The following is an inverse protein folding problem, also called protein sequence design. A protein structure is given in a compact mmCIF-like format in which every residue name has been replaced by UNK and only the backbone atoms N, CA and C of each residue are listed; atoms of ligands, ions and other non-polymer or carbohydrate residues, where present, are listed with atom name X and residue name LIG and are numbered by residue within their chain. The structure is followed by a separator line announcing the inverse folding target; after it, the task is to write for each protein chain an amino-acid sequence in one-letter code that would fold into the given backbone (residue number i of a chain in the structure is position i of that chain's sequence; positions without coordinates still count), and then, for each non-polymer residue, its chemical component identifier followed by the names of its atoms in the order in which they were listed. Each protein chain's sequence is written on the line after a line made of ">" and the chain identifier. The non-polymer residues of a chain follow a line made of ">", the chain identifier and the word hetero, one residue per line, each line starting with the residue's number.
data_IF_346648803969
#
_entry.id   IF_346648803969
#
_cell.length_a   1.000
_cell.length_b   1.000
_cell.length_c   1.000
_cell.angle_alpha   90.00
_cell.angle_beta   90.00
_cell.angle_gamma   90.00
#
_symmetry.space_group_name_H-M   'P 1'
#
loop_
_entity.id
_entity.type
_entity.pdbx_description
1 polymer ?
#
# COMPACT_ATOMS: atom_id res chain seq x y z
N UNK A 1 -8.23 56.54 -4.64
CA UNK A 1 -6.84 57.15 -4.63
C UNK A 1 -5.86 56.84 -3.44
N UNK A 2 -5.60 57.09 -2.24
CA UNK A 2 -5.12 56.41 -1.27
C UNK A 2 -5.02 55.32 -0.86
N UNK A 3 -6.36 54.27 -1.10
CA UNK A 3 -6.49 52.75 -0.74
C UNK A 3 -6.04 52.12 -1.97
N UNK A 4 -6.16 52.75 -3.27
CA UNK A 4 -5.78 51.88 -4.37
C UNK A 4 -4.11 52.05 -4.24
N UNK A 5 -3.51 52.69 -4.11
CA UNK A 5 -1.92 52.72 -4.44
C UNK A 5 -1.47 51.74 -3.59
N UNK A 6 -1.92 51.99 -2.12
CA UNK A 6 -1.48 50.75 -0.49
C UNK A 6 -1.70 49.39 -0.88
N UNK A 7 -3.17 49.18 -1.86
CA UNK A 7 -3.30 47.92 -2.64
C UNK A 7 -2.10 47.40 -3.90
N UNK A 8 -1.95 48.13 -4.62
CA UNK A 8 -0.46 48.46 -5.95
C UNK A 8 0.74 48.00 -5.13
N UNK A 9 0.95 48.39 -3.88
CA UNK A 9 2.47 48.61 -3.29
C UNK A 9 2.40 47.33 -2.64
N UNK A 10 1.29 46.76 -2.10
CA UNK A 10 1.29 45.88 -1.06
C UNK A 10 0.83 44.61 -2.11
N UNK A 11 0.80 44.37 -3.13
CA UNK A 11 0.96 43.56 -4.50
C UNK A 11 2.23 43.28 -4.84
N UNK A 12 2.43 44.57 -5.21
CA UNK A 12 3.92 44.58 -6.12
C UNK A 12 5.21 43.98 -5.14
N UNK A 13 4.95 44.14 -3.65
CA UNK A 13 5.87 43.71 -2.75
C UNK A 13 5.86 42.14 -2.53
N UNK A 14 4.27 41.31 -2.48
CA UNK A 14 3.95 39.92 -2.45
C UNK A 14 4.90 39.70 -3.69
N UNK A 15 4.74 40.24 -5.25
CA UNK A 15 5.00 39.17 -5.73
C UNK A 15 6.46 39.26 -6.37
N UNK A 16 7.23 40.59 -5.48
CA UNK A 16 8.88 40.52 -5.41
C UNK A 16 9.13 39.65 -4.31
N UNK A 17 8.78 39.27 -3.45
CA UNK A 17 9.03 38.57 -2.30
C UNK A 17 8.77 36.70 -2.87
N UNK A 18 7.88 36.59 -3.47
CA UNK A 18 7.64 35.44 -4.51
C UNK A 18 8.92 34.81 -5.64
N UNK A 19 8.83 36.03 -6.53
CA UNK A 19 10.42 35.95 -7.35
C UNK A 19 11.21 35.61 -6.47
N UNK A 20 11.79 36.29 -5.51
CA UNK A 20 12.96 36.17 -4.91
C UNK A 20 12.80 34.55 -3.87
N UNK A 21 11.71 34.08 -3.34
CA UNK A 21 11.47 32.71 -3.25
C UNK A 21 11.91 31.73 -4.45
N UNK A 22 11.35 32.16 -5.53
CA UNK A 22 11.45 31.20 -6.61
C UNK A 22 13.04 31.08 -6.82
N UNK A 23 13.55 32.37 -7.27
CA UNK A 23 15.20 32.19 -7.40
C UNK A 23 16.18 31.19 -6.52
N UNK A 24 15.96 31.90 -5.15
CA UNK A 24 16.02 31.04 -4.27
C UNK A 24 16.01 29.57 -4.22
N UNK A 25 15.12 29.26 -4.68
CA UNK A 25 14.82 27.90 -4.90
C UNK A 25 15.87 27.18 -6.02
N UNK A 26 15.58 27.87 -6.88
CA UNK A 26 15.94 27.17 -8.20
C UNK A 26 17.23 27.39 -8.22
N UNK A 27 17.95 27.93 -7.45
CA UNK A 27 19.62 28.23 -7.30
C UNK A 27 19.81 27.01 -6.05
N UNK A 28 19.09 26.32 -5.04
CA UNK A 28 18.80 25.50 -4.81
C UNK A 28 19.30 24.16 -4.88
N UNK A 29 18.38 23.51 -6.36
CA UNK A 29 17.71 23.08 -7.17
C UNK A 29 19.34 22.50 -7.48
N UNK A 30 19.41 23.66 -8.27
CA UNK A 30 20.89 23.83 -9.40
C UNK A 30 21.87 23.43 -8.56
N UNK A 31 22.05 23.74 -7.51
CA UNK A 31 23.06 23.24 -6.40
C UNK A 31 23.07 21.64 -6.26
N UNK A 32 22.05 21.63 -5.77
CA UNK A 32 22.19 19.98 -5.24
C UNK A 32 21.72 18.87 -6.81
N UNK A 33 21.90 19.01 -7.52
CA UNK A 33 21.81 18.40 -8.78
C UNK A 33 23.67 18.42 -8.81
N UNK A 34 24.37 19.62 -8.92
CA UNK A 34 25.74 19.25 -8.87
C UNK A 34 26.17 18.80 -7.71
N UNK A 35 26.18 18.69 -6.48
CA UNK A 35 26.46 17.49 -5.52
C UNK A 35 25.94 16.02 -5.57
N UNK A 36 25.20 16.07 -6.43
CA UNK A 36 24.96 14.60 -7.03
C UNK A 36 26.12 14.19 -7.72
N UNK A 37 26.94 14.63 -8.62
CA UNK A 37 27.96 14.78 -9.65
C UNK A 37 29.30 14.71 -9.00
N UNK A 38 29.44 15.24 -7.95
CA UNK A 38 30.62 15.64 -7.28
C UNK A 38 31.33 14.18 -6.23
N UNK A 39 32.52 14.07 -6.61
CA UNK A 39 33.61 13.29 -5.97
C UNK A 39 32.98 12.51 -4.46
N UNK A 40 33.20 11.49 -4.04
CA UNK A 40 32.87 10.61 -2.61
C UNK A 40 33.93 12.21 -1.69
N UNK A 41 34.96 12.01 -1.91
CA UNK A 41 35.83 12.96 -1.61
C UNK A 41 35.83 14.01 -0.72
N UNK A 42 35.44 14.76 -2.44
CA UNK A 42 35.08 16.31 -2.15
C UNK A 42 33.54 16.78 -1.23
N UNK A 43 32.77 15.21 -1.72
CA UNK A 43 31.68 15.20 -0.65
C UNK A 43 31.78 15.09 0.95
N UNK A 44 32.77 14.19 1.34
CA UNK A 44 33.14 14.10 2.53
C UNK A 44 33.38 15.54 3.37
N UNK A 45 34.21 16.12 2.65
CA UNK A 45 34.99 17.67 3.29
C UNK A 45 33.50 18.43 3.54
N UNK A 46 32.78 18.45 2.75
CA UNK A 46 31.03 19.61 2.86
C UNK A 46 30.46 19.36 3.71
N UNK A 47 30.71 17.44 4.64
CA UNK A 47 29.86 17.40 6.21
C UNK A 47 29.75 18.25 7.10
N UNK A 48 28.93 18.63 7.89
CA UNK A 48 28.89 19.24 8.83
C UNK A 48 28.98 17.92 9.67
N UNK A 49 29.88 19.14 11.06
CA UNK A 49 30.22 18.58 12.29
C UNK A 49 29.53 16.77 12.51
N UNK A 50 27.87 17.14 12.77
CA UNK A 50 27.16 16.19 13.10
C UNK A 50 27.22 15.22 12.39
N UNK A 51 26.59 15.71 10.72
CA UNK A 51 26.51 14.15 10.02
C UNK A 51 27.91 13.47 9.51
N UNK A 52 29.11 14.48 9.64
CA UNK A 52 30.37 13.63 9.64
C UNK A 52 30.65 12.75 10.75
N UNK A 53 30.34 12.56 12.15
CA UNK A 53 30.47 11.79 13.38
C UNK A 53 29.21 11.00 12.78
N UNK A 54 27.98 11.05 12.12
CA UNK A 54 26.93 10.13 11.72
C UNK A 54 27.66 9.33 10.67
N UNK A 55 28.02 9.65 9.80
CA UNK A 55 29.02 9.04 8.59
C UNK A 55 29.69 7.90 9.11
N UNK A 56 30.56 8.51 10.52
CA UNK A 56 32.02 7.45 10.72
C UNK A 56 31.39 6.96 11.75
N UNK A 57 30.49 7.33 12.63
CA UNK A 57 30.05 5.90 13.67
C UNK A 57 29.28 5.08 12.52
N UNK A 58 28.29 4.80 11.49
CA UNK A 58 28.13 4.28 10.39
C UNK A 58 28.76 3.32 9.85
N UNK A 59 30.20 3.97 9.52
CA UNK A 59 31.19 3.11 8.84
C UNK A 59 31.53 2.13 9.87
N UNK A 60 31.95 2.28 11.42
CA UNK A 60 32.14 1.65 12.82
C UNK A 60 31.01 0.60 12.72
N UNK A 61 29.81 0.77 12.99
CA UNK A 61 28.87 -0.07 12.85
C UNK A 61 29.04 -1.02 11.11
N UNK A 62 29.51 -0.74 10.37
CA UNK A 62 29.33 -1.34 9.22
C UNK A 62 30.32 -2.57 9.12
N UNK A 63 31.18 -1.82 9.43
CA UNK A 63 32.58 -2.99 10.09
C UNK A 63 32.27 -3.73 11.28
N UNK A 64 31.47 -3.27 12.20
CA UNK A 64 31.25 -4.17 13.56
C UNK A 64 30.17 -5.37 12.95
N UNK A 65 28.97 -4.85 12.60
CA UNK A 65 27.99 -5.94 12.47
C UNK A 65 27.75 -6.65 10.98
N UNK A 66 28.77 -5.95 10.10
CA UNK A 66 29.09 -6.95 8.42
C UNK A 66 29.94 -7.46 8.39
N UNK A 67 31.39 -7.29 9.53
CA UNK A 67 32.43 -7.96 9.45
C UNK A 67 33.52 -7.74 8.29
N UNK A 68 32.83 -6.48 7.60
CA UNK A 68 33.65 -6.14 6.38
C UNK A 68 35.04 -4.59 6.79
N UNK A 69 35.65 -4.80 6.06
CA UNK A 69 36.90 -3.94 6.02
C UNK A 69 37.09 -2.11 5.90
N UNK A 70 37.25 -1.39 6.72
CA UNK A 70 36.99 -0.21 6.50
C UNK A 70 36.72 0.33 5.15
N UNK A 71 37.52 0.00 4.00
CA UNK A 71 37.48 0.67 2.80
C UNK A 71 36.15 0.09 2.36
N UNK A 72 35.89 -1.07 2.89
CA UNK A 72 34.40 -1.73 1.82
C UNK A 72 33.30 -0.86 2.83
N UNK A 73 33.28 -0.58 4.12
CA UNK A 73 32.30 0.24 4.47
C UNK A 73 32.58 1.80 4.32
N UNK A 74 33.39 2.28 3.56
CA UNK A 74 33.81 3.53 3.14
C UNK A 74 33.16 3.68 2.28
N UNK A 75 33.35 2.93 1.20
CA UNK A 75 32.85 2.65 0.06
C UNK A 75 31.10 2.51 -0.31
N UNK A 76 30.58 1.76 0.78
CA UNK A 76 29.07 1.62 1.29
C UNK A 76 28.74 3.12 1.75
N UNK A 77 29.70 3.75 2.56
CA UNK A 77 28.51 5.17 2.71
C UNK A 77 28.94 6.11 1.99
N UNK A 78 29.71 6.25 1.04
CA UNK A 78 30.00 7.10 -0.56
C UNK A 78 29.06 7.40 -0.75
N UNK A 79 27.65 6.49 -1.14
CA UNK A 79 26.72 6.14 -1.95
C UNK A 79 25.73 7.16 -1.39
N UNK A 80 26.08 7.53 0.16
CA UNK A 80 25.08 8.15 1.09
C UNK A 80 25.32 10.11 1.17
N UNK A 81 26.64 10.36 0.35
CA UNK A 81 27.19 12.05 1.05
C UNK A 81 25.95 12.92 0.07
N UNK A 82 25.90 12.81 -0.92
CA UNK A 82 24.83 13.35 -1.71
C UNK A 82 23.63 13.97 -1.21
N UNK A 83 22.99 12.68 -0.68
CA UNK A 83 21.64 12.90 -0.30
C UNK A 83 22.06 13.59 1.29
N UNK A 84 23.06 13.05 2.42
CA UNK A 84 23.19 13.57 3.49
C UNK A 84 23.48 14.86 3.36
N UNK A 85 24.19 15.49 2.08
CA UNK A 85 24.28 17.01 2.53
C UNK A 85 23.65 17.60 1.56
N UNK A 86 22.82 17.10 0.35
CA UNK A 86 21.06 18.11 0.18
C UNK A 86 20.30 18.72 1.48
N UNK A 87 20.45 16.83 2.25
CA UNK A 87 19.27 17.22 3.20
C UNK A 87 20.33 18.05 4.41
N UNK A 88 21.31 17.78 4.76
CA UNK A 88 21.78 19.30 5.49
C UNK A 88 21.61 20.55 5.08
N UNK A 89 21.55 20.94 3.48
CA UNK A 89 21.41 22.10 3.20
C UNK A 89 19.98 23.05 3.25
N UNK A 90 19.25 21.93 4.01
CA UNK A 90 17.47 21.99 3.90
C UNK A 90 17.55 22.21 5.52
N UNK A 91 18.50 21.95 6.42
CA UNK A 91 18.19 21.66 8.30
C UNK A 91 18.13 20.23 8.38
N UNK A 92 18.14 19.45 7.79
CA UNK A 92 18.04 18.09 8.26
C UNK A 92 19.16 17.05 8.05
N UNK A 93 19.71 16.99 9.32
CA UNK A 93 21.04 16.49 9.59
C UNK A 93 20.42 14.93 8.94
N UNK A 94 21.81 14.00 9.25
CA UNK A 94 21.34 12.48 8.82
C UNK A 94 20.70 11.77 9.44
N UNK A 95 20.95 11.61 11.01
CA UNK A 95 19.58 11.19 11.64
C UNK A 95 18.40 11.42 11.67
N UNK A 96 18.07 12.54 11.18
CA UNK A 96 16.63 13.18 10.57
C UNK A 96 16.34 12.61 9.67
N UNK A 97 17.39 12.29 8.44
CA UNK A 97 17.13 12.42 7.11
C UNK A 97 16.74 10.82 6.89
N UNK A 98 17.30 10.22 7.98
CA UNK A 98 17.15 8.49 8.08
C UNK A 98 15.87 7.96 9.13
N UNK A 99 15.81 9.20 9.83
CA UNK A 99 14.81 8.69 11.71
C UNK A 99 15.68 7.29 12.07
N UNK A 100 16.75 7.07 12.22
CA UNK A 100 17.42 6.29 12.53
C UNK A 100 19.03 6.43 13.06
N UNK A 101 19.62 6.01 14.05
CA UNK A 101 20.36 5.78 14.22
C UNK A 101 21.82 5.12 13.46
N UNK A 102 22.95 5.43 13.35
CA UNK A 102 24.06 4.99 12.59
C UNK A 102 23.78 3.04 12.77
N UNK A 103 23.68 2.91 14.45
CA UNK A 103 23.66 0.98 14.22
C UNK A 103 22.44 0.70 13.72
N UNK A 104 21.48 1.12 13.33
CA UNK A 104 20.06 1.09 12.81
C UNK A 104 20.20 1.13 11.14
N UNK A 105 20.53 1.88 10.60
CA UNK A 105 21.15 2.26 9.45
C UNK A 105 22.09 1.28 8.76
N UNK A 106 23.09 0.88 9.77
CA UNK A 106 23.96 -0.13 9.31
C UNK A 106 23.53 -1.59 9.13
N UNK A 107 22.52 -1.51 10.21
CA UNK A 107 21.73 -3.26 10.24
C UNK A 107 20.56 -3.03 8.71
N UNK A 108 19.86 -2.33 8.42
CA UNK A 108 19.41 -1.88 7.19
C UNK A 108 20.11 -1.70 5.78
N UNK A 109 21.60 -1.54 6.21
CA UNK A 109 22.25 -1.84 4.65
C UNK A 109 22.73 -2.79 4.56
N UNK A 110 22.98 -3.90 5.65
CA UNK A 110 23.58 -5.22 5.81
C UNK A 110 22.48 -5.86 5.41
N UNK A 111 21.52 -5.72 5.83
CA UNK A 111 20.39 -7.07 5.77
C UNK A 111 19.21 -6.14 5.27
N UNK A 112 19.01 -5.63 4.03
CA UNK A 112 18.16 -4.95 3.50
C UNK A 112 16.98 -5.87 2.94
N UNK A 113 15.79 -5.00 4.35
CA UNK A 113 14.57 -6.22 3.83
C UNK A 113 14.04 -5.97 2.56
N UNK A 114 14.16 -7.43 2.16
CA UNK A 114 13.83 -7.84 0.87
C UNK A 114 11.95 -6.78 0.90
N UNK A 115 12.04 -6.36 0.00
CA UNK A 115 10.80 -5.47 -0.44
C UNK A 115 9.89 -6.75 -0.79
N UNK A 116 8.92 -6.87 -0.23
CA UNK A 116 8.09 -8.26 0.11
C UNK A 116 7.57 -7.90 -1.51
N UNK A 117 7.75 -8.84 -2.08
CA UNK A 117 7.42 -9.31 -3.41
C UNK A 117 6.02 -9.08 -3.82
N UNK A 118 5.76 -8.08 -4.11
CA UNK A 118 4.16 -7.78 -4.26
C UNK A 118 3.14 -8.78 -4.59
N UNK A 119 2.25 -9.16 -3.78
CA UNK A 119 1.86 -10.53 -4.26
C UNK A 119 0.62 -10.43 -5.56
N UNK A 120 0.98 -11.18 -6.89
CA UNK A 120 0.32 -10.98 -7.99
C UNK A 120 -1.53 -11.00 -7.90
N UNK A 121 -2.27 -9.77 -8.81
CA UNK A 121 -3.47 -9.79 -8.19
C UNK A 121 -4.21 -11.02 -8.22
N UNK A 122 -4.12 -11.72 -9.18
CA UNK A 122 -4.95 -12.99 -9.89
C UNK A 122 -4.81 -13.39 -8.28
N UNK A 123 -4.25 -13.92 -7.35
CA UNK A 123 -3.62 -14.55 -5.93
C UNK A 123 -4.60 -13.46 -5.23
N UNK A 124 -4.41 -12.54 -5.13
CA UNK A 124 -5.34 -11.67 -4.25
C UNK A 124 -6.57 -11.99 -4.28
N UNK A 125 -7.29 -11.44 -5.75
CA UNK A 125 -8.63 -12.71 -6.09
C UNK A 125 -9.11 -13.72 -5.56
N UNK A 126 -8.50 -14.92 -5.96
CA UNK A 126 -8.41 -15.93 -5.47
C UNK A 126 -8.19 -16.24 -3.99
N UNK A 127 -7.59 -15.20 -3.16
CA UNK A 127 -7.25 -15.16 -1.94
C UNK A 127 -8.88 -14.65 -1.33
N UNK A 128 -9.19 -13.58 -1.94
CA UNK A 128 -10.62 -12.61 -1.56
C UNK A 128 -11.52 -13.68 -1.78
N UNK A 129 -11.73 -14.48 -2.98
CA UNK A 129 -13.13 -15.09 -3.13
C UNK A 129 -13.09 -16.21 -2.48
N UNK A 130 -11.84 -17.03 -1.91
CA UNK A 130 -12.29 -17.89 -0.90
C UNK A 130 -12.48 -17.48 0.37
N UNK A 131 -12.39 -16.53 1.15
CA UNK A 131 -12.07 -15.60 2.29
C UNK A 131 -13.94 -15.61 1.88
N UNK A 132 -14.12 -14.65 1.03
CA UNK A 132 -16.06 -13.75 1.00
C UNK A 132 -16.64 -15.20 1.14
N UNK A 133 -16.30 -16.24 0.22
CA UNK A 133 -16.97 -17.28 -0.01
C UNK A 133 -17.10 -18.12 1.61
N UNK A 134 -15.96 -18.38 2.18
CA UNK A 134 -16.19 -18.67 3.47
C UNK A 134 -17.09 -17.88 4.08
N UNK A 135 -17.15 -16.80 4.60
CA UNK A 135 -17.87 -15.66 5.30
C UNK A 135 -19.04 -16.23 5.23
N UNK A 136 -19.64 -16.09 3.75
CA UNK A 136 -20.99 -15.92 3.33
C UNK A 136 -21.70 -17.49 4.03
N UNK A 137 -20.70 -18.35 3.49
CA UNK A 137 -20.74 -19.93 3.67
C UNK A 137 -21.65 -20.13 5.48
N UNK A 138 -20.32 -19.25 6.44
CA UNK A 138 -20.15 -19.25 7.88
C UNK A 138 -21.45 -18.95 8.23
N UNK A 139 -22.14 -17.26 7.98
CA UNK A 139 -23.25 -16.37 8.24
C UNK A 139 -23.97 -16.91 8.03
N UNK A 140 -24.40 -17.28 6.68
CA UNK A 140 -25.89 -17.91 6.12
C UNK A 140 -25.88 -19.66 6.72
N UNK A 141 -25.07 -20.23 7.06
CA UNK A 141 -24.93 -21.45 7.30
C UNK A 141 -25.49 -21.54 9.42
N UNK A 142 -24.66 -20.57 9.68
CA UNK A 142 -24.79 -20.64 10.90
C UNK A 142 -26.49 -19.52 11.23
N UNK A 143 -26.64 -18.87 10.57
CA UNK A 143 -27.99 -18.58 10.49
C UNK A 143 -29.18 -19.26 10.43
N UNK A 144 -29.10 -19.93 9.13
CA UNK A 144 -29.96 -21.36 8.69
C UNK A 144 -29.97 -22.98 9.95
N UNK A 145 -28.71 -22.85 11.03
CA UNK A 145 -28.40 -23.62 12.16
C UNK A 145 -29.62 -23.67 13.16
N UNK A 146 -29.60 -21.84 13.41
CA UNK A 146 -30.68 -21.47 14.48
C UNK A 146 -31.90 -20.83 14.23
N UNK A 147 -32.49 -21.28 13.15
CA UNK A 147 -33.96 -20.97 12.25
C UNK A 147 -34.88 -22.19 12.49
N UNK A 148 -35.90 -21.54 13.24
CA UNK A 148 -36.67 -22.85 13.44
C UNK A 148 -37.89 -22.32 13.38
N UNK A 149 -38.34 -22.70 12.54
CA UNK A 149 -39.90 -22.46 11.63
C UNK A 149 -40.49 -22.42 9.94
N UNK A 150 -41.50 -21.71 9.97
CA UNK A 150 -42.02 -21.97 8.66
C UNK A 150 -41.53 -20.72 7.65
N UNK A 151 -40.67 -19.75 8.28
CA UNK A 151 -40.43 -18.06 7.58
C UNK A 151 -39.09 -18.16 8.15
N UNK A 152 -38.32 -18.94 7.32
CA UNK A 152 -36.41 -19.06 7.39
C UNK A 152 -36.63 -17.74 5.89
N UNK A 153 -35.90 -16.71 6.50
CA UNK A 153 -35.95 -16.01 6.00
C UNK A 153 -34.06 -16.00 5.10
N UNK A 154 -33.66 -17.00 5.84
CA UNK A 154 -31.88 -17.28 5.65
C UNK A 154 -31.70 -18.22 4.67
N UNK A 155 -32.74 -18.82 4.55
CA UNK A 155 -32.89 -20.55 4.00
C UNK A 155 -33.17 -20.47 2.66
N UNK A 156 -33.03 -19.27 1.90
CA UNK A 156 -33.42 -19.27 0.42
C UNK A 156 -32.66 -19.27 -0.54
N UNK A 157 -31.16 -18.88 -0.07
CA UNK A 157 -29.83 -18.74 -1.03
C UNK A 157 -29.18 -20.47 -0.95
N UNK A 158 -29.49 -21.01 -2.27
CA UNK A 158 -28.97 -21.95 -2.57
C UNK A 158 -27.19 -22.10 -2.80
N UNK A 159 -26.54 -22.99 -2.88
CA UNK A 159 -25.03 -22.83 -2.69
C UNK A 159 -24.42 -22.46 -3.72
N UNK A 160 -24.92 -22.85 -5.22
CA UNK A 160 -24.09 -21.55 -6.31
C UNK A 160 -24.64 -20.17 -6.10
N UNK A 161 -25.82 -20.14 -5.79
CA UNK A 161 -25.81 -18.72 -5.31
C UNK A 161 -24.92 -17.79 -4.21
N UNK A 162 -24.57 -18.34 -3.03
CA UNK A 162 -23.28 -18.19 -1.93
C UNK A 162 -22.17 -18.32 -2.44
N UNK A 163 -21.45 -19.27 -3.14
CA UNK A 163 -20.51 -19.51 -3.95
C UNK A 163 -20.25 -18.37 -5.12
N UNK A 164 -20.87 -18.20 -5.99
CA UNK A 164 -20.93 -16.79 -6.58
C UNK A 164 -20.27 -15.43 -6.52
N UNK A 165 -21.41 -15.26 -5.16
CA UNK A 165 -21.55 -14.13 -4.85
C UNK A 165 -20.15 -13.49 -3.98
N UNK A 166 -19.46 -14.95 -2.92
CA UNK A 166 -18.62 -14.89 -2.52
C UNK A 166 -17.51 -14.80 -3.12
N UNK A 167 -17.02 -15.31 -4.40
CA UNK A 167 -16.43 -15.34 -5.82
C UNK A 167 -16.54 -13.68 -6.11
N UNK A 168 -17.51 -13.01 -6.53
CA UNK A 168 -17.50 -12.11 -6.87
C UNK A 168 -17.12 -10.84 -6.26
N UNK A 169 -17.42 -11.36 -4.68
CA UNK A 169 -16.52 -10.28 -3.70
C UNK A 169 -15.56 -10.19 -3.36
N UNK A 170 -14.89 -11.42 -3.70
CA UNK A 170 -13.17 -11.18 -3.54
C UNK A 170 -12.81 -10.60 -4.66
N UNK A 171 -13.16 -10.70 -5.49
CA UNK A 171 -12.80 -9.84 -6.99
C UNK A 171 -13.03 -8.49 -7.13
N UNK A 172 -13.81 -8.38 -6.51
CA UNK A 172 -14.52 -6.95 -6.77
C UNK A 172 -13.63 -5.81 -5.19
N UNK A 173 -14.03 -6.95 -4.38
CA UNK A 173 -12.96 -5.96 -3.38
C UNK A 173 -11.46 -5.49 -3.86
N UNK A 174 -10.84 -6.58 -4.18
CA UNK A 174 -9.41 -6.38 -4.56
C UNK A 174 -9.88 -5.47 -5.35
N UNK A 175 -10.36 -5.36 -6.74
CA UNK A 175 -10.13 -4.19 -7.64
C UNK A 175 -10.80 -2.70 -7.42
N UNK A 176 -11.63 -2.90 -6.18
CA UNK A 176 -12.41 -1.69 -5.36
C UNK A 176 -10.90 -1.03 -4.79
N UNK A 177 -10.12 -1.84 -3.81
CA UNK A 177 -9.16 -1.32 -3.46
C UNK A 177 -7.68 -0.23 -4.00
N UNK A 178 -7.69 -0.93 -5.20
CA UNK A 178 -7.02 -0.08 -6.11
C UNK A 178 -7.62 0.99 -6.59
N UNK A 179 -9.01 1.36 -6.90
CA UNK A 179 -9.85 2.68 -6.87
C UNK A 179 -9.77 3.39 -5.73
N UNK A 180 -9.43 3.34 -4.79
CA UNK A 180 -9.79 3.64 -3.21
C UNK A 180 -8.39 4.57 -2.82
N UNK A 181 -7.33 3.72 -3.36
CA UNK A 181 -6.12 3.66 -2.94
C UNK A 181 -5.07 5.12 -4.29
N UNK A 182 -5.36 6.62 -4.21
CA UNK A 182 -4.85 6.99 -4.95
C UNK A 182 -3.41 6.71 -5.60
N UNK A 183 -2.70 6.49 -6.76
CA UNK A 183 -1.54 6.95 -7.35
C UNK A 183 -1.16 8.19 -7.45
N UNK A 184 -0.32 8.16 -6.91
CA UNK A 184 0.83 9.21 -6.95
C UNK A 184 0.64 10.77 -6.85
N UNK A 185 -0.92 10.75 -4.94
CA UNK A 185 -1.25 11.72 -4.64
C UNK A 185 -3.00 12.11 -5.28
N UNK A 186 -3.36 11.48 -6.63
CA UNK A 186 -4.39 11.78 -7.08
C UNK A 186 -5.37 11.37 -6.22
N UNK A 187 -6.52 12.28 -6.22
CA UNK A 187 -8.03 12.23 -4.96
C UNK A 187 -8.84 10.71 -5.69
N UNK A 188 -9.14 10.08 -5.73
CA UNK A 188 -9.89 8.77 -6.40
C UNK A 188 -11.25 9.64 -7.43
N UNK A 189 -11.49 9.37 -8.02
CA UNK A 189 -12.61 9.73 -8.97
C UNK A 189 -14.25 9.41 -8.12
N UNK A 190 -14.81 10.11 -7.91
CA UNK A 190 -15.94 9.68 -7.62
C UNK A 190 -16.99 8.85 -8.47
N UNK A 191 -16.97 9.53 -9.78
CA UNK A 191 -17.66 9.07 -10.64
C UNK A 191 -17.14 7.59 -10.95
N UNK A 192 -16.09 6.95 -10.78
CA UNK A 192 -15.82 5.75 -11.38
C UNK A 192 -15.77 5.00 -10.20
N UNK A 193 -15.73 5.31 -8.46
CA UNK A 193 -16.51 4.61 -7.39
C UNK A 193 -18.04 4.36 -7.65
N UNK A 194 -18.57 5.41 -7.56
CA UNK A 194 -20.27 5.32 -8.39
C UNK A 194 -20.44 4.11 -9.10
N UNK A 195 -19.69 4.30 -10.28
CA UNK A 195 -20.32 3.53 -11.83
C UNK A 195 -19.93 2.03 -11.41
N UNK A 196 -18.78 1.80 -10.85
CA UNK A 196 -18.12 0.68 -10.26
C UNK A 196 -18.92 0.35 -9.26
N UNK A 197 -19.38 0.70 -8.49
CA UNK A 197 -20.54 0.34 -7.54
C UNK A 197 -21.79 -0.15 -8.20
N UNK A 198 -22.29 0.86 -9.19
CA UNK A 198 -23.34 0.54 -9.51
C UNK A 198 -23.44 -1.00 -10.54
N UNK A 199 -22.23 -0.54 -11.19
CA UNK A 199 -22.15 -2.25 -12.17
C UNK A 199 -21.98 -3.27 -11.25
N UNK A 200 -21.13 -3.70 -9.96
CA UNK A 200 -21.30 -4.74 -9.10
C UNK A 200 -22.72 -5.12 -8.94
N UNK A 201 -23.38 -4.25 -8.22
CA UNK A 201 -24.93 -4.02 -7.56
C UNK A 201 -25.15 -4.70 -8.95
N UNK A 202 -25.28 -4.48 -10.30
CA UNK A 202 -26.39 -4.89 -11.35
C UNK A 202 -26.08 -6.13 -11.64
N UNK A 203 -24.59 -6.68 -11.34
CA UNK A 203 -24.17 -8.27 -11.83
C UNK A 203 -24.47 -8.80 -10.54
N UNK A 204 -24.50 -8.46 -9.50
CA UNK A 204 -24.84 -9.86 -8.10
C UNK A 204 -26.83 -9.60 -8.11
N UNK A 205 -27.84 -8.49 -8.97
CA UNK A 205 -28.81 -9.06 -8.91
C UNK A 205 -28.94 -9.70 -10.37
N UNK A 206 -27.83 -9.55 -11.05
CA UNK A 206 -28.67 -10.86 -11.90
C UNK A 206 -28.15 -11.95 -11.85
N UNK A 207 -27.11 -12.38 -11.11
CA UNK A 207 -26.41 -13.63 -10.64
C UNK A 207 -27.42 -14.00 -9.51
N UNK A 208 -28.21 -13.60 -8.95
CA UNK A 208 -29.38 -13.49 -8.26
C UNK A 208 -30.64 -13.71 -8.47
N UNK A 209 -30.99 -13.26 -9.65
CA UNK A 209 -32.41 -13.21 -10.43
C UNK A 209 -31.99 -14.70 -11.46
N UNK A 210 -30.73 -14.78 -11.88
CA UNK A 210 -30.28 -16.02 -12.89
C UNK A 210 -30.91 -17.26 -12.06
N UNK A 211 -30.25 -17.34 -10.72
CA UNK A 211 -30.25 -18.26 -9.97
C UNK A 211 -31.08 -18.82 -9.32
N UNK A 212 -31.91 -17.82 -9.01
CA UNK A 212 -33.40 -18.10 -7.94
C UNK A 212 -34.38 -19.09 -9.37
N UNK A 213 -34.13 -19.49 -10.61
CA UNK A 213 -35.08 -19.45 -11.57
C UNK A 213 -35.49 -20.61 -10.93
N UNK A 214 -36.69 -21.51 -11.60
CA UNK A 214 -37.17 -22.84 -11.44
C UNK A 214 -36.26 -23.98 -12.30
N UNK A 215 -35.50 -23.76 -13.36
CA UNK A 215 -34.91 -23.92 -13.80
C UNK A 215 -33.37 -24.82 -13.50
N UNK A 216 -32.50 -23.79 -12.47
CA UNK A 216 -31.48 -23.64 -12.11
C UNK A 216 -31.74 -24.46 -10.65
N UNK A 217 -32.81 -24.65 -9.90
CA UNK A 217 -33.14 -25.08 -8.64
C UNK A 217 -32.57 -26.33 -8.40
N UNK A 218 -32.30 -27.20 -9.51
CA UNK A 218 -31.76 -28.84 -9.02
C UNK A 218 -30.23 -28.70 -8.86
N UNK A 219 -29.66 -27.73 -9.78
CA UNK A 219 -28.30 -27.52 -9.39
C UNK A 219 -27.78 -26.35 -8.26
N UNK A 220 -28.66 -25.61 -8.12
CA UNK A 220 -28.43 -24.40 -6.97
C UNK A 220 -29.31 -25.37 -5.87
N UNK A 221 -29.14 -26.13 -5.31
CA UNK A 221 -30.69 -26.61 -3.87
C UNK A 221 -29.99 -25.92 -2.70
N UNK A 222 -30.47 -25.33 -1.84
CA UNK A 222 -30.44 -24.71 -0.26
C UNK A 222 -29.90 -25.77 0.23
N UNK A 223 -28.71 -25.85 1.27
CA UNK A 223 -28.29 -27.06 1.94
C UNK A 223 -28.84 -26.54 3.37
N UNK A 224 -28.72 -27.63 4.54
CA UNK A 224 -28.62 -27.63 5.91
C UNK A 224 -27.91 -26.39 6.22
N UNK A 225 -28.17 -25.80 6.76
CA UNK A 225 -27.07 -25.22 8.07
C UNK A 225 -25.89 -25.61 8.14
N UNK A 226 -26.02 -26.74 8.75
CA UNK A 226 -24.28 -27.63 9.05
C UNK A 226 -23.73 -27.91 7.94
N UNK A 227 -24.51 -28.06 6.68
CA UNK A 227 -23.36 -28.66 5.76
C UNK A 227 -22.97 -27.07 5.15
N UNK A 228 -23.62 -25.68 5.27
CA UNK A 228 -22.87 -24.79 4.77
C UNK A 228 -21.74 -24.43 5.48
N UNK A 229 -21.75 -24.15 6.97
CA UNK A 229 -20.58 -24.32 8.06
C UNK A 229 -19.67 -25.30 7.61
N UNK A 230 -19.66 -26.60 7.02
CA UNK A 230 -18.46 -27.33 6.79
C UNK A 230 -18.11 -27.09 5.48
N UNK A 231 -18.93 -26.46 4.42
CA UNK A 231 -18.12 -25.38 3.06
C UNK A 231 -17.57 -24.70 3.83
N UNK A 232 -17.70 -23.53 4.58
CA UNK A 232 -17.05 -22.73 5.07
C UNK A 232 -15.95 -22.81 5.67
N UNK A 233 -15.56 -24.05 6.63
CA UNK A 233 -14.62 -24.48 6.84
C UNK A 233 -13.55 -25.30 5.91
N UNK A 234 -14.11 -25.71 4.78
CA UNK A 234 -13.22 -25.99 3.98
C UNK A 234 -12.47 -24.95 3.16
N UNK A 235 -13.42 -23.82 2.56
CA UNK A 235 -13.38 -22.86 2.42
C UNK A 235 -12.24 -22.12 2.31
N UNK A 236 -12.10 -21.75 4.08
CA UNK A 236 -11.36 -21.21 5.02
C UNK A 236 -9.71 -22.13 5.20
N UNK A 237 -10.17 -23.50 5.35
CA UNK A 237 -8.98 -24.10 5.01
C UNK A 237 -7.83 -24.04 3.86
N UNK A 238 -8.58 -24.48 2.84
CA UNK A 238 -8.42 -24.11 1.19
C UNK A 238 -7.28 -22.94 0.99
N UNK A 239 -8.05 -21.39 1.41
CA UNK A 239 -7.41 -20.50 1.51
C UNK A 239 -6.18 -20.31 2.24
N UNK A 240 -5.91 -21.21 3.61
CA UNK A 240 -5.07 -21.40 4.30
C UNK A 240 -3.20 -22.12 3.65
N UNK A 241 -4.12 -23.13 3.13
CA UNK A 241 -2.79 -23.85 2.13
C UNK A 241 -2.36 -22.70 1.27
N UNK A 242 -3.25 -22.08 0.26
CA UNK A 242 -3.24 -21.46 -0.94
C UNK A 242 -2.19 -20.54 -0.47
N UNK A 243 -2.50 -19.62 0.50
CA UNK A 243 -1.73 -18.54 1.00
C UNK A 243 -0.12 -18.91 1.37
N UNK A 244 0.05 -20.26 2.23
CA UNK A 244 1.21 -20.94 2.77
C UNK A 244 1.85 -20.89 1.48
N UNK A 245 0.88 -21.78 0.67
CA UNK A 245 2.25 -21.80 -1.01
C UNK A 245 2.31 -20.79 -1.46
N UNK A 246 1.50 -19.97 -1.83
CA UNK A 246 2.22 -18.96 -2.31
C UNK A 246 2.97 -17.31 -1.68
N UNK A 247 2.96 -17.57 -0.35
CA UNK A 247 3.71 -16.87 0.71
C UNK A 247 2.99 -15.42 0.55
N UNK A 248 1.69 -15.18 0.68
CA UNK A 248 0.72 -14.42 0.07
C UNK A 248 0.84 -13.21 1.53
N UNK A 249 1.47 -12.19 0.86
CA UNK A 249 2.11 -10.91 2.33
C UNK A 249 0.99 -9.69 1.45
N UNK A 250 -0.23 -9.31 2.67
CA UNK A 250 -1.12 -8.76 2.93
C UNK A 250 -2.59 -9.15 2.85
N UNK A 251 -3.47 -8.02 2.43
CA UNK A 251 -5.06 -8.77 2.87
C UNK A 251 -6.08 -8.02 1.66
N UNK A 252 -7.10 -8.48 0.99
CA UNK A 252 -7.68 -8.70 0.60
C UNK A 252 -9.09 -7.31 0.97
N UNK A 253 -8.77 -6.84 2.03
CA UNK A 253 -9.08 -5.37 2.51
C UNK A 253 -8.03 -4.39 2.97
N UNK A 254 -6.81 -4.48 2.61
CA UNK A 254 -5.57 -4.01 2.80
C UNK A 254 -6.01 -3.22 2.09
N UNK A 255 -4.67 -1.69 0.71
CA UNK A 255 -4.10 -1.15 0.62
C UNK A 255 -3.13 -1.78 -0.28
N UNK A 256 -2.58 -2.23 -1.80
CA UNK A 256 -1.51 -2.96 -1.83
C UNK A 256 -0.22 -1.87 -1.55
N UNK A 257 0.80 -2.74 -0.76
CA UNK A 257 2.35 -1.98 -1.00
C UNK A 257 2.83 -1.33 -2.82
N UNK A 258 2.68 -0.21 -2.46
CA UNK A 258 3.11 0.88 -3.75
C UNK A 258 4.39 0.10 -4.60
N UNK A 259 4.47 -0.75 -5.65
CA UNK A 259 5.86 -0.86 -6.35
C UNK A 259 5.69 0.88 -6.83
N UNK A 260 7.24 1.06 -6.43
CA UNK A 260 7.76 2.31 -7.13
C UNK A 260 8.25 1.45 -7.95
N UNK A 261 7.95 1.49 -9.20
CA UNK A 261 8.62 1.28 -10.50
C UNK A 261 9.41 1.99 -10.79
#
# INVERSE_FOLDING_TARGET
>A
MAEETKREQDQTKINTEKQAKLKKQAELDTQDEKIKQEDPKALREKLSNKNSDYVFRLEKELQKQGSMSRADAVAMTNGLLSEIIIAQRHGQPANGLYLASPAIKAEQMLHPKKKPVATPTWQLMVDGSLLYSALFFAIFGVMASFESGKQAYNAQWGVLTLASIGILMGIVMVKYNDLLVPQAGKRPSWVKLILGGVVVVVIMLVVLTVLATPLLRPINPVLPGPIDVAIAVVAYGVRYLFRKHYNIIGSAFAPRPQQHK
#
